data_IF_963582583427
#
_entry.id   IF_963582583427
#
_cell.length_a   1.000
_cell.length_b   1.000
_cell.length_c   1.000
_cell.angle_alpha   90.00
_cell.angle_beta   90.00
_cell.angle_gamma   90.00
#
_symmetry.space_group_name_H-M   'P 1'
#
loop_
_entity.id
_entity.type
_entity.pdbx_description
1 polymer ?
#
# COMPACT_ATOMS: atom_id res chain seq x y z
N UNK A 1 16.27 10.48 10.44
CA UNK A 1 17.62 10.32 10.06
C UNK A 1 17.92 10.25 8.15
N UNK A 2 19.48 11.04 8.06
CA UNK A 2 20.08 10.00 6.83
C UNK A 2 20.64 9.02 7.55
N UNK A 3 20.05 7.80 6.55
CA UNK A 3 20.50 6.02 6.81
C UNK A 3 19.42 5.72 8.14
N UNK A 4 18.23 5.84 8.15
CA UNK A 4 17.51 4.87 8.66
C UNK A 4 16.82 4.16 7.86
N UNK A 5 16.80 2.85 8.10
CA UNK A 5 16.69 1.64 7.18
C UNK A 5 15.14 1.87 7.00
N UNK A 6 15.38 1.63 5.53
CA UNK A 6 13.68 1.60 4.51
C UNK A 6 12.99 0.30 4.18
N UNK A 7 12.04 0.25 3.80
CA UNK A 7 11.29 -1.14 3.17
C UNK A 7 11.64 -0.48 1.70
N UNK A 8 11.49 -1.64 1.29
CA UNK A 8 11.99 -1.61 -0.51
C UNK A 8 10.35 -1.43 -1.15
N UNK A 9 9.80 -0.67 -2.02
CA UNK A 9 8.66 -0.69 -3.35
C UNK A 9 9.16 -2.44 -3.43
N UNK A 10 7.78 -2.72 -4.14
CA UNK A 10 7.70 -3.67 -5.07
C UNK A 10 8.30 -2.89 -6.45
N UNK A 11 9.29 -3.71 -7.58
CA UNK A 11 9.11 -3.41 -8.67
C UNK A 11 8.66 -3.65 -9.60
N UNK A 12 7.44 -5.30 -9.34
CA UNK A 12 6.93 -6.19 -9.89
C UNK A 12 5.64 -5.52 -10.00
N UNK A 13 5.29 -5.88 -11.35
CA UNK A 13 3.80 -5.06 -12.23
C UNK A 13 3.07 -6.39 -12.81
N UNK A 14 1.72 -6.65 -12.46
CA UNK A 14 1.22 -6.13 -11.09
C UNK A 14 1.93 -6.70 -9.92
N UNK A 15 2.55 -5.52 -8.28
CA UNK A 15 3.43 -6.23 -7.55
C UNK A 15 2.80 -7.16 -6.61
N UNK A 16 1.37 -7.99 -6.89
CA UNK A 16 1.05 -9.48 -6.23
C UNK A 16 0.04 -9.81 -7.18
N UNK A 17 -0.63 -11.25 -7.15
CA UNK A 17 -1.41 -11.53 -7.83
C UNK A 17 -2.90 -12.05 -6.87
N UNK A 18 -4.27 -11.91 -7.13
CA UNK A 18 -5.34 -13.04 -6.60
C UNK A 18 -4.91 -14.06 -5.78
N UNK A 19 -5.18 -14.16 -4.22
CA UNK A 19 -4.43 -15.36 -3.91
C UNK A 19 -2.83 -15.20 -3.03
N UNK A 20 -2.46 -14.03 -3.48
CA UNK A 20 -1.45 -13.67 -2.70
C UNK A 20 -1.13 -13.53 -1.77
N UNK A 21 -0.25 -14.06 -0.10
CA UNK A 21 -0.31 -13.54 0.91
C UNK A 21 0.07 -12.14 1.12
N UNK A 22 -0.58 -11.10 1.50
CA UNK A 22 0.08 -10.22 2.31
C UNK A 22 -0.44 -9.13 3.65
N UNK A 23 0.26 -8.52 3.99
CA UNK A 23 1.34 -8.20 5.42
C UNK A 23 0.49 -6.66 5.73
N UNK A 24 -0.24 -6.49 6.96
CA UNK A 24 -0.55 -5.37 6.93
C UNK A 24 0.23 -4.81 8.28
N UNK A 25 0.97 -3.42 8.63
CA UNK A 25 2.07 -3.61 9.54
C UNK A 25 2.01 -1.97 10.15
N UNK A 26 1.71 -2.02 11.12
CA UNK A 26 1.94 -1.02 12.31
C UNK A 26 3.11 -0.96 13.02
N UNK A 27 3.40 0.02 13.40
CA UNK A 27 4.52 0.29 14.82
C UNK A 27 3.96 0.92 15.82
N UNK A 28 2.50 0.36 16.26
CA UNK A 28 2.25 0.34 17.60
C UNK A 28 1.58 -0.95 17.78
N UNK A 29 2.40 -1.06 19.00
CA UNK A 29 2.47 -2.99 19.52
C UNK A 29 3.59 -2.65 20.85
N UNK A 30 3.29 -3.86 21.50
CA UNK A 30 4.21 -3.96 23.04
C UNK A 30 5.40 -4.24 22.33
N UNK A 31 5.74 -4.49 21.18
CA UNK A 31 7.21 -5.15 20.62
C UNK A 31 7.84 -4.05 19.78
N UNK A 32 6.70 -2.89 19.81
CA UNK A 32 7.46 -1.80 18.24
C UNK A 32 7.19 -2.07 17.13
N UNK A 33 5.88 -2.98 17.41
CA UNK A 33 5.26 -3.22 15.89
C UNK A 33 4.02 -4.21 15.72
N UNK A 34 3.22 -4.47 15.66
CA UNK A 34 2.12 -5.58 15.19
C UNK A 34 2.01 -5.43 13.71
N UNK A 35 1.98 -7.07 13.09
CA UNK A 35 1.22 -7.85 11.50
C UNK A 35 -0.06 -8.10 11.83
N UNK A 36 -0.78 -8.06 10.79
CA UNK A 36 -1.97 -9.18 10.28
C UNK A 36 -1.62 -9.19 9.38
N UNK A 37 -2.61 -10.58 8.69
CA UNK A 37 -1.71 -11.32 7.74
C UNK A 37 -3.53 -11.84 6.87
N UNK A 38 -3.47 -11.57 5.37
CA UNK A 38 -4.67 -11.93 4.56
C UNK A 38 -3.86 -12.16 3.16
N UNK A 39 -5.20 -12.43 2.33
CA UNK A 39 -4.65 -12.88 0.81
C UNK A 39 -5.17 -12.22 -0.10
N UNK A 40 -4.93 -11.82 -1.14
CA UNK A 40 -5.52 -10.47 -1.84
C UNK A 40 -6.73 -11.28 -2.96
N UNK A 41 -7.44 -10.58 -2.66
CA UNK A 41 -9.00 -10.95 -2.78
C UNK A 41 -9.37 -10.60 -4.50
N UNK A 42 -8.94 -9.17 -4.42
CA UNK A 42 -8.69 -8.89 -6.75
C UNK A 42 -7.64 -7.91 -6.26
N UNK A 43 -7.48 -7.32 -7.55
CA UNK A 43 -6.10 -6.37 -8.11
C UNK A 43 -6.98 -5.73 -9.14
N UNK A 44 -7.12 -4.48 -8.85
CA UNK A 44 -7.84 -3.38 -9.61
C UNK A 44 -6.32 -2.16 -9.75
N UNK A 45 -6.57 -1.25 -11.18
CA UNK A 45 -6.01 -0.13 -11.09
C UNK A 45 -5.94 0.96 -10.46
N UNK A 46 -7.40 1.04 -9.72
CA UNK A 46 -7.76 1.65 -8.52
C UNK A 46 -7.27 1.36 -6.94
N UNK A 47 -6.53 -0.12 -7.12
CA UNK A 47 -6.50 -0.32 -5.20
C UNK A 47 -6.27 -2.15 -5.21
N UNK A 48 -5.56 -2.08 -4.34
CA UNK A 48 -5.34 -4.19 -3.98
C UNK A 48 -6.35 -4.08 -2.94
N UNK A 49 -7.38 -5.11 -3.26
CA UNK A 49 -8.16 -5.78 -2.12
C UNK A 49 -7.67 -6.86 -1.71
N UNK A 50 -7.85 -6.65 0.01
CA UNK A 50 -7.54 -7.85 1.06
C UNK A 50 -8.57 -7.81 2.06
N UNK A 51 -8.14 -9.26 2.48
CA UNK A 51 -9.20 -9.63 3.63
C UNK A 51 -7.82 -9.81 5.43
N UNK A 52 -6.73 -9.30 5.08
CA UNK A 52 -5.80 -8.80 5.55
C UNK A 52 -6.41 -7.41 6.81
N UNK A 53 -6.23 -7.98 8.25
CA UNK A 53 -7.17 -6.96 8.81
C UNK A 53 -6.60 -5.94 8.93
N UNK A 54 -7.05 -5.00 8.48
CA UNK A 54 -6.82 -3.28 8.35
C UNK A 54 -7.42 -2.60 9.60
N UNK A 55 -6.79 -2.88 11.48
CA UNK A 55 -7.39 -1.90 12.97
C UNK A 55 -6.91 -0.64 12.32
N UNK A 56 -7.87 0.84 13.07
CA UNK A 56 -6.95 1.52 13.33
C UNK A 56 -5.49 1.98 13.37
N UNK A 57 -4.60 1.10 13.67
CA UNK A 57 -3.63 1.27 14.17
C UNK A 57 -2.31 0.90 12.67
N UNK A 58 -3.36 0.49 12.16
CA UNK A 58 -2.32 -0.39 10.55
C UNK A 58 -2.65 0.88 9.44
N UNK A 59 -4.12 1.42 9.86
CA UNK A 59 -4.12 2.67 8.76
C UNK A 59 -2.89 3.57 8.74
N UNK A 60 -2.87 3.79 7.12
CA UNK A 60 -1.41 4.67 6.86
C UNK A 60 0.04 3.99 6.71
N UNK A 61 -0.43 2.53 7.61
CA UNK A 61 0.82 1.80 7.33
C UNK A 61 0.52 0.91 6.11
N UNK A 62 2.09 0.21 5.72
CA UNK A 62 2.46 -0.39 4.46
C UNK A 62 1.51 -1.92 4.41
N UNK A 63 1.01 -2.35 3.19
CA UNK A 63 0.88 -3.20 2.94
C UNK A 63 2.09 -4.11 2.30
N UNK A 64 2.65 -5.16 2.36
CA UNK A 64 3.68 -5.88 2.30
C UNK A 64 3.60 -7.04 1.68
N UNK A 65 4.09 -7.36 0.41
CA UNK A 65 4.01 -8.95 0.27
C UNK A 65 5.08 -10.09 0.85
N UNK A 66 4.85 -11.12 0.65
CA UNK A 66 6.17 -12.20 1.29
C UNK A 66 7.50 -12.02 0.87
N UNK A 67 7.63 -11.05 0.45
CA UNK A 67 9.21 -10.81 0.47
C UNK A 67 9.33 -9.74 0.88
N UNK A 68 8.65 -8.77 1.74
CA UNK A 68 8.46 -7.88 2.51
C UNK A 68 8.66 -6.63 1.69
N UNK A 69 8.33 -6.54 0.33
CA UNK A 69 8.23 -5.13 -0.18
C UNK A 69 6.83 -4.46 0.15
N UNK A 70 7.10 -3.32 -0.37
CA UNK A 70 5.48 -2.53 -0.24
C UNK A 70 5.04 -2.45 -1.50
N UNK A 71 3.61 -2.79 -1.37
CA UNK A 71 2.99 -3.05 -2.68
C UNK A 71 1.44 -2.46 -2.59
N UNK A 72 1.23 -1.47 -1.54
CA UNK A 72 -0.16 -0.58 -1.00
C UNK A 72 0.29 0.13 0.46
N UNK A 73 -0.86 1.40 0.51
CA UNK A 73 -0.56 1.36 1.86
C UNK A 73 -2.34 1.17 2.61
N UNK A 74 -2.23 0.96 3.56
CA UNK A 74 -3.80 0.02 4.44
C UNK A 74 -4.45 1.05 4.52
N UNK A 75 -5.90 1.35 4.15
CA UNK A 75 -6.95 2.49 4.40
C UNK A 75 -8.07 1.38 4.63
N UNK A 76 -8.64 2.44 5.65
CA UNK A 76 -10.30 1.57 5.80
C UNK A 76 -11.09 2.37 5.30
N UNK A 77 -11.11 3.82 4.91
CA UNK A 77 -11.91 4.44 4.09
C UNK A 77 -11.51 4.46 2.66
N UNK A 78 -10.21 4.33 2.01
CA UNK A 78 -10.21 4.00 0.45
C UNK A 78 -11.13 3.20 -0.18
N UNK A 79 -11.96 3.73 -0.91
CA UNK A 79 -13.45 3.28 -1.17
C UNK A 79 -13.29 3.12 -3.14
N UNK A 80 -12.57 3.22 -4.08
CA UNK A 80 -12.27 3.41 -4.78
C UNK A 80 -13.75 2.73 -6.13
N UNK A 81 -14.19 1.99 -5.65
CA UNK A 81 -16.07 1.28 -6.19
C UNK A 81 -16.87 2.13 -5.76
N UNK A 82 -16.99 2.99 -4.70
CA UNK A 82 -18.15 4.04 -4.29
C UNK A 82 -18.69 3.20 -3.17
N UNK A 83 -18.74 2.01 -2.29
CA UNK A 83 -18.89 1.25 -1.54
C UNK A 83 -17.74 0.98 -0.23
N UNK A 84 -18.37 1.63 0.90
CA UNK A 84 -17.20 0.70 2.03
C UNK A 84 -17.51 -0.95 2.31
N UNK A 85 -16.20 -1.35 2.52
CA UNK A 85 -15.93 -2.73 2.48
C UNK A 85 -15.54 -3.04 4.27
N UNK A 86 -16.23 -4.31 4.64
CA UNK A 86 -16.17 -4.54 6.28
C UNK A 86 -15.15 -6.27 5.80
N UNK A 87 -14.49 -6.31 6.42
CA UNK A 87 -13.22 -7.21 6.48
C UNK A 87 -12.60 -7.72 5.21
N UNK A 88 -12.72 -7.09 4.01
CA UNK A 88 -12.09 -7.10 2.67
C UNK A 88 -11.66 -5.45 2.10
N UNK A 89 -10.50 -4.68 2.86
CA UNK A 89 -10.36 -3.49 2.54
C UNK A 89 -9.75 -3.54 1.51
N UNK A 90 -10.00 -2.40 0.66
CA UNK A 90 -8.63 -1.77 -0.49
C UNK A 90 -7.62 -0.99 0.35
N UNK A 91 -6.70 -1.26 -0.15
CA UNK A 91 -5.09 -0.43 -0.25
C UNK A 91 -5.00 0.31 -1.26
N UNK A 92 -4.58 1.41 -1.06
CA UNK A 92 -4.08 2.07 -2.19
C UNK A 92 -2.33 2.03 -2.24
N UNK A 93 -2.39 1.57 -3.87
CA UNK A 93 -1.27 1.09 -4.76
C UNK A 93 -0.74 1.86 -4.36
N UNK A 94 0.63 1.46 -4.02
CA UNK A 94 2.08 2.52 -3.86
C UNK A 94 2.46 3.16 -5.32
N UNK A 95 2.38 2.55 -6.14
CA UNK A 95 2.88 3.15 -7.73
C UNK A 95 1.99 4.86 -7.23
N UNK A 96 0.84 4.65 -7.57
CA UNK A 96 0.13 5.63 -7.16
C UNK A 96 0.37 7.02 -6.57
N UNK A 97 1.27 6.66 -5.00
CA UNK A 97 2.25 7.43 -4.69
C UNK A 97 2.99 8.12 -5.33
N UNK A 98 4.02 7.45 -6.20
CA UNK A 98 4.81 8.22 -7.31
C UNK A 98 4.13 8.88 -8.22
N UNK A 99 2.92 8.76 -8.58
CA UNK A 99 1.99 9.53 -9.35
C UNK A 99 2.19 11.05 -8.67
N UNK A 100 1.75 11.63 -7.59
CA UNK A 100 1.25 12.26 -7.07
C UNK A 100 2.65 13.03 -5.86
N UNK A 101 3.30 12.50 -5.46
CA UNK A 101 4.00 12.84 -3.96
C UNK A 101 5.51 12.14 -4.14
N UNK A 102 5.70 11.24 -5.19
CA UNK A 102 7.21 11.33 -5.17
C UNK A 102 7.60 11.29 -6.85
N UNK A 103 8.83 11.34 -6.69
CA UNK A 103 9.56 11.95 -7.92
C UNK A 103 10.24 9.98 -8.28
N UNK A 104 9.84 9.15 -8.36
CA UNK A 104 10.09 7.84 -8.89
C UNK A 104 11.32 7.42 -10.01
N UNK A 105 12.22 6.86 -10.11
CA UNK A 105 13.33 6.17 -10.78
C UNK A 105 13.16 6.39 -12.24
N UNK A 106 11.79 6.17 -12.96
CA UNK A 106 11.18 6.35 -14.18
C UNK A 106 10.30 7.16 -14.68
N UNK A 107 10.07 7.89 -14.28
CA UNK A 107 8.81 9.23 -14.50
C UNK A 107 9.87 10.64 -13.80
N UNK A 108 10.34 11.28 -15.38
CA UNK A 108 10.45 12.66 -15.56
C UNK A 108 9.45 13.36 -14.69
N UNK A 109 10.09 13.89 -13.33
CA UNK A 109 9.42 14.64 -12.47
C UNK A 109 8.63 16.03 -12.89
N UNK A 110 7.53 16.25 -13.26
CA UNK A 110 6.92 17.27 -13.30
C UNK A 110 7.37 18.53 -12.79
N UNK A 111 7.79 19.49 -13.23
CA UNK A 111 8.53 20.59 -12.02
C UNK A 111 7.63 21.12 -11.25
N UNK A 112 7.51 21.57 -10.24
CA UNK A 112 6.62 22.52 -9.08
C UNK A 112 5.73 23.28 -10.16
N UNK A 113 4.84 23.14 -10.52
CA UNK A 113 4.17 24.31 -11.03
C UNK A 113 3.37 24.29 -12.39
N UNK A 114 3.55 22.93 -12.92
CA UNK A 114 2.66 22.57 -13.92
C UNK A 114 1.02 22.43 -13.77
N UNK A 115 0.18 23.09 -13.62
CA UNK A 115 -1.11 22.38 -13.93
C UNK A 115 -1.44 21.67 -15.03
N UNK A 116 -2.38 20.40 -14.59
CA UNK A 116 -2.21 19.49 -15.47
C UNK A 116 -3.51 19.96 -17.08
N UNK A 117 -3.38 19.80 -18.12
CA UNK A 117 -4.08 19.48 -18.88
C UNK A 117 -5.01 18.54 -18.65
#
# INVERSE_FOLDING_TARGET
KPNQPRLNWSGDSPPVKTGDRVFAVSGLGAAGGSITQGLVADISGTGIMSDAQVGPAFQGGPLINSKGDVVAVASRAYAPLGFPSDGVFFSVPVRSACDRVLRCPSGTPNAPGQQGQ
#
